data_IF_989210114176
#
_entry.id   IF_989210114176
#
_cell.length_a   1.000
_cell.length_b   1.000
_cell.length_c   1.000
_cell.angle_alpha   90.00
_cell.angle_beta   90.00
_cell.angle_gamma   90.00
#
_symmetry.space_group_name_H-M   'P 1'
#
loop_
_entity.id
_entity.type
_entity.pdbx_description
1 polymer ?
#
# COMPACT_ATOMS: atom_id res chain seq x y z
N UNK A 1 -7.28 -57.80 -25.43
CA UNK A 1 -7.29 -57.97 -24.39
C UNK A 1 -6.38 -56.77 -23.33
N UNK A 2 -7.44 -55.42 -23.69
CA UNK A 2 -6.94 -54.32 -22.64
C UNK A 2 -8.00 -54.03 -21.15
N UNK A 3 -6.54 -54.40 -20.07
CA UNK A 3 -7.64 -54.06 -18.80
C UNK A 3 -7.44 -52.57 -18.49
N UNK A 4 -8.86 -51.87 -18.27
CA UNK A 4 -8.75 -50.55 -18.09
C UNK A 4 -8.92 -50.50 -16.31
N UNK A 5 -8.07 -49.46 -16.10
CA UNK A 5 -7.90 -49.21 -14.42
C UNK A 5 -9.10 -48.35 -14.18
N UNK A 6 -9.99 -48.48 -13.67
CA UNK A 6 -11.00 -47.06 -13.11
C UNK A 6 -10.45 -45.91 -12.69
N UNK A 7 -10.92 -44.73 -12.54
CA UNK A 7 -10.46 -43.25 -11.66
C UNK A 7 -10.46 -43.59 -10.30
N UNK A 8 -9.32 -43.43 -9.64
CA UNK A 8 -10.12 -43.09 -8.34
C UNK A 8 -11.01 -41.75 -7.81
N UNK A 9 -11.67 -41.88 -6.99
CA UNK A 9 -12.44 -41.23 -6.60
C UNK A 9 -11.57 -40.61 -5.43
N UNK A 10 -11.22 -38.88 -5.23
CA UNK A 10 -10.45 -38.27 -4.02
C UNK A 10 -11.36 -37.96 -2.92
N UNK A 11 -12.67 -38.82 -2.23
CA UNK A 11 -13.69 -38.49 -1.38
C UNK A 11 -13.58 -39.55 -0.03
N UNK A 12 -12.63 -40.35 -0.56
CA UNK A 12 -12.63 -41.55 0.54
C UNK A 12 -11.26 -41.40 1.36
N UNK A 13 -10.83 -40.27 2.49
CA UNK A 13 -10.02 -40.32 3.09
C UNK A 13 -10.18 -39.33 4.09
N UNK A 14 -11.17 -39.67 4.94
CA UNK A 14 -11.84 -38.76 6.33
C UNK A 14 -12.40 -39.72 7.08
N UNK A 15 -11.89 -40.85 7.38
CA UNK A 15 -12.74 -41.41 8.70
C UNK A 15 -11.30 -42.00 9.45
N UNK A 16 -11.02 -41.51 10.84
CA UNK A 16 -10.69 -42.74 12.05
C UNK A 16 -9.48 -41.91 12.45
N UNK A 17 -9.09 -41.59 13.58
CA UNK A 17 -8.98 -41.75 14.64
C UNK A 17 -9.44 -41.29 16.01
N UNK A 18 -10.33 -42.42 16.70
CA UNK A 18 -10.75 -42.33 18.08
C UNK A 18 -9.84 -42.13 19.10
N UNK A 19 -9.85 -42.08 19.49
CA UNK A 19 -10.32 -41.89 21.63
C UNK A 19 -9.37 -43.02 22.02
N UNK A 20 -8.24 -42.68 22.84
CA UNK A 20 -8.07 -43.69 24.17
C UNK A 20 -7.19 -41.94 24.95
N UNK A 21 -7.06 -42.29 25.81
CA UNK A 21 -7.61 -42.99 27.41
C UNK A 21 -6.94 -41.64 28.44
N UNK A 22 -8.41 -41.50 29.82
CA UNK A 22 -7.66 -41.22 31.01
C UNK A 22 -7.29 -42.01 32.54
N UNK A 23 -5.82 -42.09 32.40
CA UNK A 23 -5.79 -42.52 33.90
C UNK A 23 -4.58 -41.46 34.72
N UNK A 24 -4.72 -41.21 35.44
CA UNK A 24 -4.58 -41.16 36.76
C UNK A 24 -2.89 -40.66 37.28
N UNK A 25 -2.51 -39.67 37.76
CA UNK A 25 -1.44 -39.08 38.66
C UNK A 25 -1.59 -38.23 39.06
N UNK A 26 -1.73 -38.41 40.47
CA UNK A 26 -2.03 -37.33 41.67
C UNK A 26 -0.56 -36.99 41.92
N UNK A 27 -0.27 -35.70 41.30
CA UNK A 27 1.46 -34.81 41.37
C UNK A 27 0.70 -33.84 42.16
N UNK A 28 1.53 -33.43 43.11
CA UNK A 28 1.52 -32.09 43.24
C UNK A 28 1.79 -30.70 42.88
N UNK A 29 0.98 -29.84 42.43
CA UNK A 29 0.92 -28.30 41.70
C UNK A 29 1.98 -28.13 42.75
N UNK A 30 3.22 -27.19 42.66
CA UNK A 30 3.50 -26.40 43.08
C UNK A 30 2.99 -24.79 42.61
N UNK A 31 2.36 -24.41 43.31
CA UNK A 31 1.83 -23.38 43.27
C UNK A 31 3.20 -22.00 42.73
N UNK A 32 3.59 -21.86 41.41
CA UNK A 32 4.49 -21.11 40.68
C UNK A 32 3.75 -20.14 40.38
N UNK A 33 3.19 -19.17 40.65
CA UNK A 33 2.23 -17.59 40.48
C UNK A 33 2.27 -17.61 38.86
N UNK A 34 0.52 -17.94 38.19
CA UNK A 34 0.32 -17.59 37.39
C UNK A 34 1.03 -16.04 36.72
N UNK A 35 1.33 -15.73 35.50
CA UNK A 35 1.33 -14.42 35.34
C UNK A 35 -0.01 -13.75 35.28
N UNK A 36 -0.05 -13.01 36.04
CA UNK A 36 -1.12 -11.99 36.19
C UNK A 36 -0.86 -11.05 34.80
N UNK A 37 -2.08 -12.09 33.87
CA UNK A 37 -2.14 -10.85 32.85
C UNK A 37 -2.84 -9.54 33.82
N UNK A 38 -2.20 -8.74 33.98
CA UNK A 38 -2.53 -7.03 34.44
C UNK A 38 -3.38 -7.05 33.21
N UNK A 39 -4.76 -6.94 33.26
CA UNK A 39 -5.43 -5.75 32.13
C UNK A 39 -5.13 -4.61 32.92
N UNK A 40 -3.91 -4.22 32.36
CA UNK A 40 -3.87 -2.57 32.09
C UNK A 40 -4.75 -2.14 31.78
N UNK A 41 -5.60 -1.64 31.96
CA UNK A 41 -6.36 -0.37 31.25
C UNK A 41 -6.03 0.04 30.03
N UNK A 42 -6.61 -0.34 29.33
CA UNK A 42 -6.48 0.43 27.91
C UNK A 42 -6.66 2.52 28.09
N UNK A 43 -5.60 2.95 28.25
CA UNK A 43 -5.47 4.42 28.04
C UNK A 43 -6.13 4.38 26.52
N UNK A 44 -6.95 4.84 26.72
CA UNK A 44 -7.03 5.21 25.04
C UNK A 44 -5.98 6.27 24.82
N UNK A 45 -5.10 5.73 24.48
CA UNK A 45 -3.65 6.80 23.83
C UNK A 45 -4.30 7.25 22.43
N UNK A 46 -5.24 8.32 22.94
CA UNK A 46 -5.82 9.54 21.68
C UNK A 46 -4.27 9.53 20.67
N UNK A 47 -3.71 8.31 20.07
CA UNK A 47 -2.62 8.75 19.12
C UNK A 47 -3.42 9.28 18.12
N UNK A 48 -2.63 10.65 18.41
CA UNK A 48 -2.00 11.05 16.79
C UNK A 48 -1.50 10.09 16.22
N UNK A 49 -2.03 9.34 14.94
CA UNK A 49 -1.48 8.49 14.19
C UNK A 49 0.22 8.77 13.65
N UNK A 50 1.11 8.70 14.52
CA UNK A 50 2.06 8.87 14.18
C UNK A 50 2.93 7.60 13.03
N UNK A 51 2.33 7.29 12.05
CA UNK A 51 2.76 6.77 10.99
C UNK A 51 3.83 7.07 10.94
N UNK A 52 4.74 7.35 10.86
CA UNK A 52 6.39 7.34 10.33
C UNK A 52 5.87 7.03 9.22
N UNK A 53 6.32 8.10 8.15
CA UNK A 53 6.67 8.14 6.66
C UNK A 53 7.68 6.77 6.26
N UNK A 54 6.83 5.97 5.34
CA UNK A 54 7.06 4.99 4.82
C UNK A 54 7.89 5.14 3.71
N UNK A 55 9.37 5.04 3.83
CA UNK A 55 10.27 5.04 2.89
C UNK A 55 10.69 4.05 1.75
N UNK A 56 11.08 4.80 0.88
CA UNK A 56 11.48 3.98 -0.02
C UNK A 56 12.71 4.43 -0.51
N UNK A 57 13.38 3.19 -1.13
CA UNK A 57 14.74 3.98 -1.43
C UNK A 57 14.80 3.84 -2.91
N UNK A 58 15.25 5.02 -3.78
CA UNK A 58 15.15 5.51 -4.94
C UNK A 58 16.37 5.00 -5.69
N UNK A 59 16.06 4.94 -7.07
CA UNK A 59 17.20 4.80 -8.04
C UNK A 59 17.47 6.45 -8.84
N UNK A 60 18.75 6.49 -9.65
CA UNK A 60 18.96 7.29 -10.41
C UNK A 60 18.43 6.77 -11.81
N UNK A 61 17.13 7.49 -12.12
CA UNK A 61 16.89 7.14 -13.47
C UNK A 61 16.01 8.17 -13.80
N UNK A 62 15.74 8.32 -15.18
CA UNK A 62 14.72 8.64 -15.85
C UNK A 62 13.57 9.54 -14.72
N UNK A 63 13.65 11.05 -14.77
CA UNK A 63 12.66 11.23 -13.67
C UNK A 63 12.60 10.81 -12.30
N UNK A 64 13.90 10.15 -12.15
CA UNK A 64 14.07 9.62 -10.41
C UNK A 64 15.30 9.75 -10.20
N UNK A 65 15.47 10.39 -8.42
CA UNK A 65 16.94 11.17 -8.62
C UNK A 65 17.23 9.86 -7.07
N UNK A 66 18.59 9.04 -7.07
CA UNK A 66 18.81 8.57 -5.82
C UNK A 66 18.46 9.12 -4.89
N UNK A 67 18.06 8.08 -3.40
CA UNK A 67 17.84 9.15 -2.55
C UNK A 67 16.15 8.25 -1.52
N UNK A 68 15.82 8.79 -1.01
CA UNK A 68 14.19 8.24 -0.24
C UNK A 68 13.11 9.05 -1.04
N UNK A 69 12.45 8.36 -0.99
CA UNK A 69 11.03 8.72 -1.19
C UNK A 69 10.11 8.26 -0.21
N UNK A 70 9.34 9.47 0.40
CA UNK A 70 8.52 9.36 1.82
C UNK A 70 6.76 9.18 0.85
N UNK A 71 6.16 8.45 1.65
CA UNK A 71 4.61 8.06 1.51
C UNK A 71 4.63 8.49 3.03
N UNK A 72 2.94 9.30 3.49
CA UNK A 72 2.62 10.10 2.43
C UNK A 72 3.70 11.55 1.71
N UNK A 73 3.40 12.02 1.29
CA UNK A 73 4.07 13.22 0.56
C UNK A 73 3.23 14.78 0.66
N UNK A 74 3.33 15.50 0.70
CA UNK A 74 2.67 16.81 0.79
C UNK A 74 1.71 16.78 -0.64
N UNK A 75 1.10 15.68 -1.18
CA UNK A 75 0.52 15.63 -2.36
C UNK A 75 -0.23 14.17 -2.78
N UNK A 76 -1.15 14.17 -3.46
CA UNK A 76 -1.66 12.85 -3.98
C UNK A 76 -0.65 11.93 -4.68
N UNK A 77 -0.50 10.91 -4.14
CA UNK A 77 0.54 10.26 -4.76
C UNK A 77 -0.01 8.52 -5.57
N UNK A 78 0.26 8.04 -6.66
CA UNK A 78 -0.25 7.47 -7.56
C UNK A 78 1.17 6.21 -6.79
N UNK A 79 1.15 5.06 -6.88
CA UNK A 79 1.82 4.07 -6.83
C UNK A 79 1.75 2.87 -7.33
N UNK A 80 2.79 2.86 -7.84
CA UNK A 80 2.62 1.36 -8.92
C UNK A 80 3.43 0.23 -8.46
N UNK A 81 3.10 -1.07 -8.12
CA UNK A 81 4.14 -1.92 -7.29
C UNK A 81 4.15 -2.84 -8.70
N UNK A 82 5.21 -3.59 -8.76
CA UNK A 82 5.55 -3.90 -10.22
C UNK A 82 6.53 -5.53 -10.25
N UNK A 83 6.69 -5.87 -10.80
CA UNK A 83 8.43 -6.47 -11.46
C UNK A 83 8.99 -6.80 -13.00
N UNK A 84 10.29 -6.54 -13.20
CA UNK A 84 10.55 -6.30 -14.42
C UNK A 84 9.83 -7.69 -15.15
N UNK A 85 9.50 -8.52 -14.72
CA UNK A 85 9.60 -9.62 -15.84
C UNK A 85 7.63 -10.28 -16.10
N UNK A 86 7.25 -8.54 -15.53
CA UNK A 86 5.67 -8.91 -15.89
C UNK A 86 4.81 -8.59 -17.30
N UNK A 87 4.71 -8.98 -17.80
CA UNK A 87 4.16 -8.35 -19.28
C UNK A 87 2.88 -7.46 -18.94
N UNK A 88 1.98 -7.79 -17.98
CA UNK A 88 0.80 -6.39 -17.64
C UNK A 88 1.25 -5.19 -17.19
N UNK A 89 2.78 -5.32 -16.31
CA UNK A 89 3.26 -4.60 -15.53
C UNK A 89 3.98 -3.67 -16.80
N UNK A 90 4.87 -3.94 -17.80
CA UNK A 90 5.24 -3.47 -19.19
C UNK A 90 4.22 -2.81 -19.66
N UNK A 91 3.10 -3.39 -20.11
CA UNK A 91 1.64 -2.70 -20.36
C UNK A 91 0.98 -1.68 -19.68
N UNK A 92 1.26 -1.79 -18.42
CA UNK A 92 0.83 -0.84 -17.78
C UNK A 92 1.43 0.79 -17.64
N UNK A 93 2.95 0.51 -18.04
CA UNK A 93 4.13 1.72 -17.92
C UNK A 93 3.32 2.72 -18.60
N UNK A 94 3.20 2.55 -20.48
CA UNK A 94 2.94 3.58 -21.11
C UNK A 94 1.54 4.69 -20.32
N UNK A 95 0.40 3.95 -20.29
CA UNK A 95 -0.64 4.27 -19.27
C UNK A 95 -0.46 5.23 -18.22
N UNK A 96 0.22 4.97 -16.97
CA UNK A 96 0.76 5.72 -15.94
C UNK A 96 1.51 6.84 -16.38
N UNK A 97 2.40 6.65 -17.58
CA UNK A 97 3.41 7.63 -18.11
C UNK A 97 2.65 9.05 -18.73
N UNK A 98 1.34 8.48 -19.66
CA UNK A 98 0.48 9.55 -20.21
C UNK A 98 -0.62 9.92 -18.92
N UNK A 99 -0.94 8.99 -17.71
CA UNK A 99 -1.89 9.44 -16.67
C UNK A 99 -1.02 10.69 -15.99
N UNK A 100 0.23 10.95 -15.81
CA UNK A 100 1.51 11.84 -15.26
C UNK A 100 1.38 12.85 -15.90
N UNK A 101 1.39 12.31 -17.07
CA UNK A 101 2.04 14.09 -18.04
C UNK A 101 0.46 14.68 -17.71
N UNK A 102 -0.82 14.49 -18.00
CA UNK A 102 -1.71 14.96 -17.70
C UNK A 102 -2.53 15.20 -16.57
N UNK A 103 -1.93 14.76 -14.88
CA UNK A 103 -2.48 15.01 -14.03
C UNK A 103 -1.33 16.53 -13.66
N UNK A 104 -0.25 15.87 -13.85
CA UNK A 104 1.05 17.17 -13.30
C UNK A 104 1.02 18.31 -14.53
N UNK A 105 0.54 18.77 -15.46
CA UNK A 105 0.82 19.35 -16.29
C UNK A 105 -1.02 20.24 -15.12
N UNK A 106 -2.11 19.73 -15.72
CA UNK A 106 -3.36 19.98 -14.34
C UNK A 106 -3.02 20.58 -13.33
N UNK A 107 -2.70 19.64 -11.90
CA UNK A 107 -2.15 19.69 -10.95
C UNK A 107 -1.03 20.29 -10.41
N UNK A 108 -0.27 19.85 -10.88
CA UNK A 108 1.61 20.19 -10.87
C UNK A 108 1.85 19.43 -9.56
N UNK A 109 2.59 20.34 -8.12
CA UNK A 109 3.43 19.46 -7.45
C UNK A 109 2.41 18.60 -6.70
N UNK A 110 0.79 19.09 -6.39
CA UNK A 110 -0.20 18.21 -5.87
C UNK A 110 -0.38 16.63 -5.65
N UNK A 111 0.72 16.19 -7.31
CA UNK A 111 0.21 14.77 -7.57
C UNK A 111 1.89 14.41 -7.57
N UNK A 112 2.33 13.14 -6.66
CA UNK A 112 3.33 12.49 -6.95
C UNK A 112 3.20 11.60 -7.72
N UNK A 113 4.28 10.52 -8.36
CA UNK A 113 4.35 9.01 -8.76
C UNK A 113 5.52 8.75 -8.25
N UNK A 114 5.00 7.56 -7.67
CA UNK A 114 6.11 6.15 -7.45
C UNK A 114 5.79 5.08 -8.27
N UNK A 115 7.01 4.36 -8.63
CA UNK A 115 6.92 2.76 -8.74
C UNK A 115 7.87 2.34 -7.79
N UNK A 116 7.58 0.89 -7.11
CA UNK A 116 7.87 0.36 -6.61
C UNK A 116 8.38 -1.01 -6.80
N UNK A 117 9.46 -1.47 -6.93
CA UNK A 117 9.77 -3.18 -7.40
C UNK A 117 9.76 -3.80 -6.25
N UNK A 118 8.57 -5.41 -6.52
CA UNK A 118 9.23 -6.11 -5.65
C UNK A 118 10.59 -7.00 -5.43
N UNK A 119 11.15 -6.93 -6.54
CA UNK A 119 12.63 -7.28 -6.46
C UNK A 119 13.78 -6.38 -5.62
N UNK A 120 14.97 -7.40 -5.21
CA UNK A 120 15.73 -6.56 -4.40
C UNK A 120 17.06 -6.56 -5.57
N UNK A 121 17.74 -5.29 -4.51
CA UNK A 121 19.36 -5.20 -5.98
C UNK A 121 19.85 -6.26 -5.84
N UNK A 122 19.42 -7.17 -5.11
CA UNK A 122 20.63 -8.27 -5.03
C UNK A 122 20.06 -9.28 -6.72
N UNK A 123 18.54 -9.21 -6.57
CA UNK A 123 18.13 -9.94 -7.47
C UNK A 123 17.47 -9.01 -9.49
N UNK A 124 17.82 -7.62 -8.67
CA UNK A 124 17.90 -6.63 -10.07
C UNK A 124 18.45 -5.85 -9.43
N UNK A 125 19.47 -5.59 -9.99
CA UNK A 125 21.00 -4.48 -10.07
C UNK A 125 19.84 -3.19 -10.37
N UNK A 126 20.53 -2.13 -9.98
CA UNK A 126 20.23 -0.73 -9.97
C UNK A 126 19.94 -0.47 -12.13
N UNK A 127 21.23 -1.30 -12.47
CA UNK A 127 21.74 -0.66 -13.97
C UNK A 127 20.12 -1.55 -14.58
N UNK A 128 20.21 -2.83 -14.16
CA UNK A 128 18.58 -3.38 -15.14
C UNK A 128 18.19 -2.75 -14.70
N UNK A 129 17.41 -2.08 -13.58
CA UNK A 129 16.25 -1.32 -13.30
C UNK A 129 15.90 -0.07 -14.24
N UNK A 130 17.02 0.26 -13.90
CA UNK A 130 17.05 1.76 -14.63
C UNK A 130 17.26 1.67 -16.23
N UNK A 131 17.30 0.48 -16.61
CA UNK A 131 17.55 0.00 -18.47
C UNK A 131 15.69 -0.38 -18.67
N UNK A 132 15.32 -0.96 -17.76
CA UNK A 132 14.42 -1.66 -18.03
C UNK A 132 13.13 -0.23 -18.06
N UNK A 133 13.24 0.42 -16.68
CA UNK A 133 12.78 1.77 -16.43
C UNK A 133 12.46 2.91 -18.28
N UNK A 134 13.60 2.86 -18.43
CA UNK A 134 13.98 3.88 -19.95
C UNK A 134 13.42 3.14 -21.14
N UNK A 135 13.12 1.67 -21.09
CA UNK A 135 13.02 0.97 -21.80
C UNK A 135 11.32 0.59 -22.47
N UNK A 136 10.09 1.11 -21.22
CA UNK A 136 8.99 1.72 -20.30
C UNK A 136 8.88 2.47 -20.46
N UNK A 137 9.18 3.71 -20.36
CA UNK A 137 8.59 5.28 -20.67
C UNK A 137 8.74 5.45 -19.16
N UNK A 138 8.91 5.04 -18.53
CA UNK A 138 9.24 5.42 -16.84
C UNK A 138 9.89 6.68 -16.99
N UNK A 139 9.61 7.69 -15.94
CA UNK A 139 9.99 9.48 -16.03
C UNK A 139 9.55 9.96 -14.72
N UNK A 140 9.45 8.67 -13.65
CA UNK A 140 8.80 9.56 -12.38
C UNK A 140 9.90 8.50 -10.92
N UNK A 141 9.29 8.78 -10.13
CA UNK A 141 10.41 8.25 -8.82
C UNK A 141 10.14 6.78 -9.27
N UNK A 142 10.99 6.02 -9.41
CA UNK A 142 11.21 4.35 -8.94
C UNK A 142 12.03 3.82 -8.05
N UNK A 143 11.87 2.85 -7.30
CA UNK A 143 13.01 2.46 -6.17
C UNK A 143 12.35 0.90 -6.36
N UNK A 144 12.87 0.54 -4.79
CA UNK A 144 12.75 -1.01 -4.41
C UNK A 144 11.18 -1.10 -3.36
N UNK A 145 11.20 -1.50 -2.73
CA UNK A 145 9.90 -1.79 -1.97
C UNK A 145 10.10 -2.55 -0.97
N UNK A 146 10.64 -1.29 0.30
CA UNK A 146 11.01 -1.94 1.74
C UNK A 146 9.75 -2.03 2.77
N UNK A 147 8.80 -2.40 2.42
CA UNK A 147 7.48 -2.86 2.81
C UNK A 147 6.18 -2.07 2.81
N UNK A 148 6.08 -1.10 1.80
CA UNK A 148 4.94 -0.20 1.83
C UNK A 148 3.69 -0.71 1.09
N UNK A 149 3.91 -2.41 0.04
CA UNK A 149 3.44 -2.83 -0.85
C UNK A 149 2.49 -3.86 0.82
N UNK A 150 2.94 -4.34 1.83
CA UNK A 150 2.81 -4.76 2.70
C UNK A 150 1.96 -3.73 3.79
N UNK A 151 2.46 -2.52 4.05
CA UNK A 151 1.45 -1.78 5.00
C UNK A 151 0.32 -0.93 4.69
N UNK A 152 -0.06 -1.17 3.00
CA UNK A 152 -1.04 -1.16 2.41
C UNK A 152 -1.90 -2.47 1.71
N UNK A 153 -1.48 -3.41 2.18
CA UNK A 153 -1.90 -4.51 2.48
C UNK A 153 -2.41 -4.99 0.89
N UNK A 154 -1.43 -4.33 -0.08
CA UNK A 154 -1.32 -4.68 -1.79
C UNK A 154 -0.74 -6.09 -1.67
N UNK A 155 -1.28 -6.89 -2.70
CA UNK A 155 -0.97 -8.07 -2.88
C UNK A 155 -0.88 -8.75 -4.38
N UNK A 156 0.25 -9.04 -5.56
CA UNK A 156 -0.04 -9.18 -6.73
C UNK A 156 1.04 -7.75 -7.60
N UNK A 157 1.05 -8.29 -8.77
CA UNK A 157 1.48 -6.83 -9.55
C UNK A 157 1.01 -7.03 -11.06
N UNK A 158 0.76 -6.24 -11.76
CA UNK A 158 0.76 -4.31 -11.61
C UNK A 158 -0.32 -4.12 -10.78
N UNK A 159 -0.13 -3.63 -9.34
CA UNK A 159 -1.61 -3.02 -8.75
C UNK A 159 -0.91 -1.59 -8.53
N UNK A 160 -2.45 -0.76 -8.72
CA UNK A 160 -1.42 0.67 -8.45
C UNK A 160 -2.54 1.52 -7.74
N UNK A 161 -2.43 1.82 -6.42
CA UNK A 161 -3.00 2.62 -5.75
C UNK A 161 -3.04 4.13 -5.76
N UNK A 162 -3.68 4.98 -4.85
CA UNK A 162 -4.15 6.08 -4.86
C UNK A 162 -3.89 6.33 -3.02
N UNK A 163 -2.94 7.43 -3.18
CA UNK A 163 -2.43 7.55 -1.13
C UNK A 163 -2.77 8.99 -1.39
N UNK A 164 -3.47 9.56 -0.19
CA UNK A 164 -3.83 10.62 -0.15
C UNK A 164 -2.72 11.66 0.70
N UNK A 165 -2.55 12.84 1.46
CA UNK A 165 -1.75 13.56 2.19
C UNK A 165 -1.51 13.10 3.46
N UNK A 166 -2.81 12.37 4.38
CA UNK A 166 -2.48 12.02 5.27
C UNK A 166 -2.57 10.14 5.38
N UNK A 167 -1.78 9.97 4.03
CA UNK A 167 -0.90 8.12 3.59
C UNK A 167 -2.69 7.21 3.67
N UNK A 168 -3.62 8.02 3.28
CA UNK A 168 -4.96 6.95 3.36
C UNK A 168 -4.89 6.22 1.93
N UNK A 169 -5.36 5.11 1.79
CA UNK A 169 -5.71 4.85 0.52
C UNK A 169 -6.84 4.75 0.07
N UNK A 170 -7.33 5.54 -0.86
CA UNK A 170 -8.48 6.07 -1.50
C UNK A 170 -8.95 5.02 -2.52
N UNK A 171 -7.74 4.32 -3.31
CA UNK A 171 -8.07 3.58 -4.16
C UNK A 171 -6.79 2.43 -4.92
N UNK A 172 -7.64 1.28 -5.12
CA UNK A 172 -6.93 0.26 -5.45
C UNK A 172 -7.67 -0.62 -6.67
N UNK A 173 -6.17 -0.78 -7.59
CA UNK A 173 -7.14 -1.68 -8.81
C UNK A 173 -5.51 -2.79 -9.14
N UNK A 174 -5.59 -3.83 -9.68
CA UNK A 174 -4.74 -5.05 -10.18
C UNK A 174 -5.33 -4.84 -11.59
N UNK A 175 -3.61 -5.22 -11.97
CA UNK A 175 -3.84 -5.62 -13.74
C UNK A 175 -3.63 -4.18 -14.41
N UNK A 176 -3.75 -4.11 -15.92
CA UNK A 176 -3.48 -2.76 -16.29
C UNK A 176 -5.10 -2.17 -16.56
N UNK A 177 -4.75 -0.64 -16.04
CA UNK A 177 -5.84 0.28 -16.44
C UNK A 177 -5.31 0.95 -17.00
N UNK A 178 -6.85 1.80 -17.96
CA UNK A 178 -6.35 2.79 -18.51
C UNK A 178 -6.20 4.36 -17.88
N UNK A 179 -5.19 5.15 -18.82
CA UNK A 179 -5.57 6.22 -18.29
C UNK A 179 -6.28 7.13 -18.06
N UNK A 180 -7.35 7.31 -18.22
CA UNK A 180 -8.78 7.87 -18.21
C UNK A 180 -9.03 7.76 -16.44
N UNK A 181 -9.23 6.20 -16.33
CA UNK A 181 -9.28 5.52 -14.74
C UNK A 181 -8.68 5.66 -13.89
N UNK A 182 -7.16 6.08 -14.34
CA UNK A 182 -6.02 6.30 -12.89
C UNK A 182 -6.27 8.09 -13.01
N UNK A 183 -6.57 8.99 -13.84
CA UNK A 183 -6.77 10.14 -14.33
C UNK A 183 -8.02 10.22 -12.54
N UNK A 184 -9.06 9.96 -13.29
CA UNK A 184 -10.18 10.13 -12.72
C UNK A 184 -10.33 9.56 -11.07
N UNK A 185 -9.50 8.69 -10.49
CA UNK A 185 -9.25 8.01 -9.34
C UNK A 185 -8.43 9.18 -8.46
N UNK A 186 -7.40 9.98 -9.12
CA UNK A 186 -6.42 10.79 -8.42
C UNK A 186 -7.21 12.24 -8.51
N UNK A 187 -7.79 12.36 -9.25
CA UNK A 187 -8.87 13.53 -9.34
C UNK A 187 -10.02 13.58 -8.40
N UNK A 188 -10.85 12.25 -7.93
CA UNK A 188 -11.78 12.03 -6.76
C UNK A 188 -10.73 12.14 -5.63
N UNK A 189 -9.69 12.12 -5.68
CA UNK A 189 -9.08 11.93 -4.16
C UNK A 189 -8.51 13.80 -3.52
N UNK A 190 -8.18 14.31 -4.85
CA UNK A 190 -7.90 15.78 -4.92
C UNK A 190 -9.01 16.71 -4.85
N UNK A 191 -10.49 16.00 -5.04
CA UNK A 191 -11.35 17.06 -5.13
C UNK A 191 -11.81 17.12 -3.48
N UNK A 192 -11.66 15.46 -2.50
CA UNK A 192 -11.54 15.13 -1.43
C UNK A 192 -10.62 16.17 -0.43
N UNK A 193 -9.81 16.53 -0.99
CA UNK A 193 -8.73 17.31 -0.32
C UNK A 193 -8.97 18.77 -0.10
N UNK A 194 -9.58 19.08 -1.13
CA UNK A 194 -10.08 20.62 -0.95
C UNK A 194 -11.09 20.69 -0.55
N UNK A 195 -11.84 20.06 -0.14
CA UNK A 195 -13.02 20.40 0.86
C UNK A 195 -13.14 20.63 2.41
N UNK A 196 -12.16 19.38 2.69
CA UNK A 196 -11.43 19.36 4.07
C UNK A 196 -10.65 20.85 4.25
N UNK A 197 -9.79 21.24 4.07
CA UNK A 197 -9.27 22.53 4.36
C UNK A 197 -10.08 24.16 3.69
N UNK A 198 -11.51 24.11 2.69
CA UNK A 198 -12.00 25.21 2.96
C UNK A 198 -13.26 25.17 3.85
N UNK A 199 -13.27 23.88 4.89
CA UNK A 199 -14.29 24.00 6.12
C UNK A 199 -13.19 24.20 7.35
N UNK A 200 -12.43 25.13 7.26
CA UNK A 200 -11.91 24.84 9.05
C UNK A 200 -11.40 26.60 8.88
N UNK A 201 -12.10 27.42 8.17
CA UNK A 201 -11.60 29.35 8.53
C UNK A 201 -13.20 29.48 8.41
N UNK A 202 -14.49 28.83 9.11
CA UNK A 202 -15.29 29.75 9.77
C UNK A 202 -15.61 29.52 11.10
N UNK A 203 -15.05 30.59 12.05
CA UNK A 203 -15.42 30.96 13.40
C UNK A 203 -14.71 31.89 13.64
N UNK A 204 -15.54 33.21 13.71
CA UNK A 204 -15.17 34.58 14.23
C UNK A 204 -14.96 36.08 14.41
N UNK A 205 -15.75 36.37 14.64
CA UNK A 205 -15.88 37.10 15.41
C UNK A 205 -16.27 38.64 15.24
N UNK A 206 -17.96 38.13 15.83
CA UNK A 206 -19.00 39.50 16.07
C UNK A 206 -18.88 39.63 17.47
N UNK A 207 -18.56 40.03 18.36
CA UNK A 207 -18.28 40.89 19.75
C UNK A 207 -18.24 42.75 19.28
N UNK A 208 -19.65 42.90 18.78
CA UNK A 208 -20.41 43.92 19.39
C UNK A 208 -20.27 44.77 20.77
N UNK A 209 -19.06 45.16 21.07
CA UNK A 209 -19.06 46.18 22.28
C UNK A 209 -20.39 47.58 21.90
N UNK A 210 -21.10 47.34 22.17
CA UNK A 210 -22.31 48.36 22.14
C UNK A 210 -22.00 49.41 23.68
N UNK A 211 -21.71 49.68 24.60
CA UNK A 211 -21.29 50.44 25.34
C UNK A 211 -21.99 51.96 25.07
N UNK A 212 -23.38 51.97 25.39
CA UNK A 212 -23.67 53.42 25.82
C UNK A 212 -23.79 54.26 27.25
N UNK A 213 -23.20 55.50 27.20
CA UNK A 213 -23.49 55.79 27.86
C UNK A 213 -23.32 58.14 27.49
#
# INVERSE_FOLDING_TARGET
MGSGEPPMNRRELIAGIGSVGVLGGAGTVLVRGLPSFDNGESETDDGEDDRNPLEVETIDAEGSEAGTFAVPTDGVTTIMFFTTGCGNCQAQMPRLADAREELVDKHGDRVQFLSATYQTPDTLPEADLREWWTTHSGNWNVGYDSGLAGSYGVVGFPVTIVVDTDGEKHWEETGVQSTDKIVGAVESVLETETFDDDSGEESTDESGDESTA
#
